data_IF_130559876987
#
_entry.id   IF_130559876987
#
_cell.length_a   1.000
_cell.length_b   1.000
_cell.length_c   1.000
_cell.angle_alpha   90.00
_cell.angle_beta   90.00
_cell.angle_gamma   90.00
#
_symmetry.space_group_name_H-M   'P 1'
#
loop_
_entity.id
_entity.type
_entity.pdbx_description
1 polymer ?
#
# COMPACT_ATOMS: atom_id res chain seq x y z
N UNK A 1 42.69 -37.05 22.82
CA UNK A 1 43.02 -36.08 22.25
C UNK A 1 41.44 -35.42 21.94
N UNK A 2 41.92 -33.99 22.81
CA UNK A 2 42.13 -32.49 22.85
C UNK A 2 40.54 -31.81 22.00
N UNK A 3 39.66 -31.81 22.76
CA UNK A 3 39.61 -30.45 23.35
C UNK A 3 39.91 -29.00 23.18
N UNK A 4 38.99 -28.21 23.25
CA UNK A 4 39.77 -26.78 22.89
C UNK A 4 38.43 -25.74 21.70
N UNK A 5 37.71 -24.98 21.35
CA UNK A 5 37.41 -23.57 21.57
C UNK A 5 36.25 -23.30 21.64
N UNK A 6 35.28 -22.18 23.10
CA UNK A 6 34.58 -21.90 23.29
C UNK A 6 35.50 -20.21 23.08
N UNK A 7 34.94 -19.51 22.22
CA UNK A 7 34.99 -17.71 22.50
C UNK A 7 35.09 -17.22 21.35
N UNK A 8 33.61 -16.76 21.01
CA UNK A 8 33.59 -15.39 20.54
C UNK A 8 32.89 -14.59 20.56
N UNK A 9 32.12 -14.13 22.00
CA UNK A 9 31.18 -13.53 22.89
C UNK A 9 31.33 -12.01 22.43
N UNK A 10 30.80 -11.40 22.32
CA UNK A 10 29.91 -10.02 22.73
C UNK A 10 31.26 -8.63 22.33
N UNK A 11 30.73 -8.05 21.39
CA UNK A 11 30.63 -6.23 21.38
C UNK A 11 29.72 -6.28 20.27
N UNK A 12 28.65 -5.48 20.21
CA UNK A 12 28.10 -4.65 20.82
C UNK A 12 26.77 -4.70 21.03
N UNK A 13 26.07 -4.68 21.95
CA UNK A 13 24.82 -4.31 22.33
C UNK A 13 24.51 -2.93 22.06
N UNK A 14 23.69 -2.91 20.72
CA UNK A 14 22.83 -1.25 20.04
C UNK A 14 21.41 -1.80 20.24
N UNK A 15 20.73 -2.25 21.48
CA UNK A 15 19.27 -2.20 21.82
C UNK A 15 18.97 -1.28 20.66
N UNK A 16 17.89 -1.23 19.69
CA UNK A 16 16.90 -0.90 19.17
C UNK A 16 15.80 -1.23 19.30
N UNK A 17 15.48 -1.54 20.41
CA UNK A 17 13.96 -1.80 20.62
C UNK A 17 12.59 -1.13 19.82
N UNK A 18 12.77 -1.19 18.87
CA UNK A 18 11.77 -0.51 18.01
C UNK A 18 10.55 -1.30 17.93
N UNK A 19 9.42 -0.49 18.86
CA UNK A 19 8.46 -1.30 19.39
C UNK A 19 7.75 -1.47 17.96
N UNK A 20 7.19 -2.71 17.26
CA UNK A 20 6.52 -3.43 16.21
C UNK A 20 4.99 -2.62 15.50
N UNK A 21 4.66 -2.19 16.48
CA UNK A 21 3.62 -1.57 16.85
C UNK A 21 2.75 -0.29 16.59
N UNK A 22 4.51 0.47 16.17
CA UNK A 22 4.17 2.11 16.31
C UNK A 22 4.70 2.05 14.28
N UNK A 23 4.90 1.53 13.54
CA UNK A 23 5.34 1.29 12.32
C UNK A 23 4.23 1.65 11.37
N UNK A 24 3.37 0.63 11.20
CA UNK A 24 2.24 0.90 10.25
C UNK A 24 0.88 1.82 10.34
N UNK A 25 1.38 2.62 11.65
CA UNK A 25 0.44 4.59 11.80
C UNK A 25 0.69 5.60 11.26
N UNK A 26 1.46 5.36 9.92
CA UNK A 26 1.38 6.54 8.80
C UNK A 26 0.98 7.11 7.99
N UNK A 27 0.50 6.27 7.07
CA UNK A 27 -0.33 6.19 5.75
C UNK A 27 -1.70 7.19 5.79
N UNK A 28 -2.40 6.92 7.25
CA UNK A 28 -3.49 7.54 6.95
C UNK A 28 -4.32 8.27 8.03
N UNK A 29 -3.73 8.82 8.86
CA UNK A 29 -4.00 9.84 10.18
C UNK A 29 -4.42 11.03 9.87
N UNK A 30 -4.76 11.61 8.44
CA UNK A 30 -5.15 13.05 8.22
C UNK A 30 -5.98 13.06 7.28
N UNK A 31 -6.62 12.57 6.94
CA UNK A 31 -7.80 12.39 6.51
C UNK A 31 -9.43 13.23 6.63
N UNK A 32 -9.38 14.20 7.58
CA UNK A 32 -10.06 14.95 8.23
C UNK A 32 -9.98 16.02 8.74
N UNK A 33 -9.54 17.01 8.13
CA UNK A 33 -9.78 18.39 7.86
C UNK A 33 -10.15 19.69 7.07
N UNK A 34 -10.77 20.17 6.68
CA UNK A 34 -11.00 21.04 5.77
C UNK A 34 -11.20 22.53 6.08
N UNK A 35 -10.38 23.75 6.54
CA UNK A 35 -10.40 24.88 6.37
C UNK A 35 -9.83 25.85 6.42
N UNK A 36 -9.72 26.25 4.56
CA UNK A 36 -8.75 27.44 4.43
C UNK A 36 -9.36 28.73 4.96
N UNK A 37 -8.25 29.51 5.18
CA UNK A 37 -8.66 31.03 5.28
C UNK A 37 -7.85 31.80 4.57
N UNK A 38 -7.60 32.19 3.18
CA UNK A 38 -6.92 32.77 2.65
C UNK A 38 -7.68 34.82 3.19
N UNK A 39 -6.26 35.58 3.16
CA UNK A 39 -6.37 36.72 3.43
C UNK A 39 -5.44 37.41 2.03
N UNK A 40 -6.03 37.81 1.25
CA UNK A 40 -5.83 38.56 0.46
C UNK A 40 -5.52 40.33 0.56
N UNK A 41 -4.21 40.71 0.19
CA UNK A 41 -3.99 41.81 0.82
C UNK A 41 -3.08 42.44 -0.59
N UNK A 42 -3.76 43.02 -1.68
CA UNK A 42 -3.16 44.09 -2.56
C UNK A 42 -1.84 44.85 -2.55
N UNK A 43 -1.21 44.90 -3.31
CA UNK A 43 -0.53 46.38 -3.64
C UNK A 43 0.28 46.14 -5.04
N UNK A 44 -0.28 47.30 -5.73
CA UNK A 44 0.12 48.00 -6.96
C UNK A 44 1.49 48.35 -6.91
N UNK A 45 2.39 48.24 -7.73
CA UNK A 45 3.91 48.40 -8.28
C UNK A 45 3.75 48.71 -9.39
N UNK A 46 4.17 49.94 -9.93
CA UNK A 46 4.67 50.61 -11.14
C UNK A 46 6.18 49.90 -11.86
N UNK A 47 6.04 49.62 -13.02
CA UNK A 47 6.96 48.74 -13.57
C UNK A 47 8.39 49.50 -13.62
N UNK A 48 9.42 48.82 -14.26
CA UNK A 48 10.75 49.00 -14.68
C UNK A 48 10.62 48.04 -15.52
N UNK A 49 11.43 48.41 -16.78
CA UNK A 49 11.94 46.90 -18.21
C UNK A 49 13.40 46.72 -17.73
N UNK A 50 13.49 46.08 -16.98
CA UNK A 50 14.96 45.39 -16.84
C UNK A 50 15.12 44.41 -17.72
N UNK A 51 16.57 44.26 -18.16
CA UNK A 51 16.90 43.33 -19.19
C UNK A 51 16.36 41.74 -19.16
N UNK A 52 15.78 40.84 -19.73
CA UNK A 52 15.31 39.85 -20.10
C UNK A 52 16.33 38.72 -19.00
N UNK A 53 15.63 38.45 -17.60
CA UNK A 53 16.04 37.77 -16.69
C UNK A 53 15.90 36.25 -17.31
N UNK A 54 16.69 35.50 -17.53
CA UNK A 54 16.39 33.98 -17.50
C UNK A 54 15.72 33.42 -16.38
N UNK A 55 14.69 32.96 -17.03
CA UNK A 55 13.71 32.28 -16.32
C UNK A 55 13.97 31.58 -15.44
N UNK A 56 13.03 31.44 -14.20
CA UNK A 56 13.84 30.45 -12.79
C UNK A 56 14.25 28.94 -13.80
N UNK A 57 15.42 28.85 -13.40
CA UNK A 57 15.84 27.32 -13.96
C UNK A 57 14.59 26.19 -13.13
N UNK A 58 14.09 25.74 -13.25
CA UNK A 58 13.13 24.79 -12.94
C UNK A 58 13.73 23.55 -12.01
N UNK A 59 13.84 24.20 -10.26
CA UNK A 59 14.55 22.85 -9.73
C UNK A 59 14.00 21.74 -10.05
N UNK A 60 14.84 20.78 -10.33
CA UNK A 60 14.40 19.13 -10.21
C UNK A 60 13.44 18.95 -9.02
N UNK A 61 12.84 18.20 -9.09
CA UNK A 61 11.39 17.80 -8.16
C UNK A 61 11.92 16.85 -7.35
N UNK A 62 11.88 16.69 -5.68
CA UNK A 62 12.68 16.58 -5.20
C UNK A 62 12.49 14.62 -5.00
N UNK A 63 11.45 14.42 -6.11
CA UNK A 63 11.62 13.26 -6.54
C UNK A 63 11.46 12.53 -7.61
N UNK A 64 12.50 10.94 -8.15
CA UNK A 64 12.22 10.77 -9.02
C UNK A 64 11.35 11.22 -10.06
N UNK A 65 11.99 11.07 -11.28
CA UNK A 65 10.50 11.66 -12.07
C UNK A 65 10.04 10.55 -13.01
N UNK A 66 9.50 10.43 -13.73
CA UNK A 66 8.42 9.06 -14.29
C UNK A 66 9.69 8.42 -15.74
N UNK A 67 9.87 9.19 -15.83
CA UNK A 67 11.26 9.03 -16.96
C UNK A 67 12.61 7.95 -16.37
N UNK A 68 12.62 8.02 -15.07
CA UNK A 68 13.76 7.35 -14.15
C UNK A 68 13.13 5.85 -13.74
N UNK A 69 12.04 5.84 -14.42
CA UNK A 69 11.30 4.16 -14.56
C UNK A 69 11.47 3.81 -15.85
N UNK A 70 11.72 2.16 -16.21
CA UNK A 70 11.43 1.48 -16.90
C UNK A 70 9.95 0.79 -17.25
N UNK A 71 9.50 0.61 -18.03
CA UNK A 71 7.70 0.22 -17.83
C UNK A 71 8.09 -1.22 -18.59
N UNK A 72 7.26 -1.86 -18.08
CA UNK A 72 7.15 -3.17 -18.07
C UNK A 72 5.47 -4.03 -18.08
N UNK A 73 5.25 -4.98 -18.75
CA UNK A 73 4.17 -5.91 -18.76
C UNK A 73 4.03 -7.34 -17.63
N UNK A 74 3.47 -7.26 -16.93
CA UNK A 74 3.15 -8.14 -15.99
C UNK A 74 2.31 -8.95 -15.74
N UNK A 75 1.78 -10.16 -15.91
CA UNK A 75 0.56 -10.36 -15.64
C UNK A 75 -0.80 -9.46 -16.10
N UNK A 76 -0.60 -8.95 -16.94
CA UNK A 76 -1.54 -8.00 -17.66
C UNK A 76 -1.50 -6.20 -17.03
N UNK A 77 -0.47 -6.43 -15.69
CA UNK A 77 -0.59 -4.71 -15.46
C UNK A 77 0.51 -4.03 -15.84
N UNK A 78 0.58 -2.91 -16.41
CA UNK A 78 1.65 -1.98 -16.65
C UNK A 78 2.78 -1.81 -14.81
N UNK A 79 3.80 -1.97 -14.79
CA UNK A 79 4.87 -1.90 -14.14
C UNK A 79 5.62 -1.58 -14.77
N UNK A 80 6.15 0.32 -13.83
CA UNK A 80 7.22 1.02 -13.84
C UNK A 80 8.20 0.46 -12.93
N UNK A 81 9.37 0.30 -12.82
CA UNK A 81 10.52 -0.19 -12.75
C UNK A 81 11.59 0.99 -12.61
N UNK A 82 12.12 1.07 -10.86
CA UNK A 82 13.27 2.05 -10.86
C UNK A 82 14.39 1.85 -11.93
N UNK A 83 14.48 2.89 -13.11
CA UNK A 83 16.09 2.41 -13.52
C UNK A 83 17.38 2.29 -12.32
N UNK A 84 17.03 2.95 -11.26
CA UNK A 84 18.52 2.76 -10.53
C UNK A 84 18.31 1.75 -9.42
N UNK A 85 17.34 1.15 -9.02
CA UNK A 85 17.09 -0.68 -8.51
C UNK A 85 17.72 -1.73 -10.02
N UNK A 86 17.08 -1.50 -11.31
CA UNK A 86 17.45 -2.32 -11.63
C UNK A 86 19.25 -2.40 -12.20
N UNK A 87 19.73 -1.10 -12.49
CA UNK A 87 21.12 -1.00 -12.43
C UNK A 87 21.87 -1.37 -11.34
N UNK A 88 21.57 -1.02 -10.35
CA UNK A 88 22.78 -1.10 -9.13
C UNK A 88 22.65 -2.04 -8.02
N UNK A 89 21.02 -2.86 -8.20
CA UNK A 89 20.80 -3.78 -7.32
C UNK A 89 20.29 -5.06 -8.26
N UNK A 90 20.88 -5.25 -9.39
CA UNK A 90 19.72 -6.38 -10.08
C UNK A 90 19.67 -7.70 -10.10
N UNK A 91 20.27 -8.60 -8.72
CA UNK A 91 19.72 -9.53 -8.32
C UNK A 91 18.56 -9.33 -7.25
N UNK A 92 18.49 -8.60 -6.85
CA UNK A 92 17.09 -7.78 -5.81
C UNK A 92 15.94 -7.76 -6.81
N UNK A 93 16.33 -6.67 -7.90
CA UNK A 93 15.73 -6.83 -9.01
C UNK A 93 14.83 -7.93 -9.33
N UNK A 94 15.59 -8.75 -9.87
CA UNK A 94 15.22 -10.42 -9.96
C UNK A 94 14.09 -11.37 -9.16
N UNK A 95 14.83 -10.88 -8.21
CA UNK A 95 13.82 -11.78 -6.92
C UNK A 95 12.38 -10.88 -6.48
N UNK A 96 12.24 -9.48 -6.16
CA UNK A 96 11.02 -8.67 -6.31
C UNK A 96 10.36 -8.64 -7.57
N UNK A 97 10.72 -8.86 -8.82
CA UNK A 97 9.91 -8.75 -9.73
C UNK A 97 9.18 -10.36 -9.81
N UNK A 98 10.12 -11.17 -9.73
CA UNK A 98 9.40 -12.86 -9.77
C UNK A 98 8.63 -12.94 -8.48
N UNK A 99 8.44 -12.52 -7.40
CA UNK A 99 8.15 -12.55 -5.88
C UNK A 99 6.49 -11.53 -6.49
N UNK A 100 6.26 -10.50 -7.28
CA UNK A 100 5.45 -9.81 -7.51
C UNK A 100 4.64 -10.38 -9.12
N UNK A 101 5.15 -10.91 -10.06
CA UNK A 101 4.72 -11.76 -11.16
C UNK A 101 3.37 -12.88 -10.26
N UNK A 102 4.51 -13.75 -9.65
CA UNK A 102 4.15 -14.76 -8.47
C UNK A 102 2.39 -14.19 -8.18
N UNK A 103 2.60 -13.25 -7.12
CA UNK A 103 1.31 -12.45 -6.67
C UNK A 103 0.59 -12.08 -7.33
N UNK A 104 0.52 -11.27 -8.87
CA UNK A 104 -0.24 -10.54 -9.65
C UNK A 104 -0.78 -11.94 -10.57
N UNK A 105 -0.32 -13.64 -10.91
CA UNK A 105 -0.62 -14.59 -11.27
C UNK A 105 -1.25 -15.12 -10.03
N UNK A 106 -1.15 -14.87 -9.18
CA UNK A 106 -2.17 -15.34 -7.74
C UNK A 106 -3.72 -14.91 -7.58
N UNK A 107 -3.95 -13.29 -7.94
CA UNK A 107 -4.85 -12.10 -8.30
C UNK A 107 -5.80 -13.01 -9.90
N UNK A 108 -4.94 -12.95 -10.97
CA UNK A 108 -5.55 -13.57 -12.30
C UNK A 108 -6.30 -15.09 -11.85
N UNK A 109 -5.84 -15.91 -10.75
CA UNK A 109 -6.75 -17.01 -10.71
C UNK A 109 -7.20 -17.16 -9.92
N UNK A 110 -7.81 -16.25 -9.23
CA UNK A 110 -8.84 -15.98 -7.69
C UNK A 110 -9.79 -15.17 -7.85
N UNK A 111 -9.09 -14.01 -8.27
CA UNK A 111 -10.52 -12.95 -8.55
C UNK A 111 -11.03 -13.16 -9.82
N UNK A 112 -12.40 -12.66 -9.68
CA UNK A 112 -13.12 -12.65 -11.15
C UNK A 112 -13.05 -12.16 -12.73
N UNK A 113 -12.59 -12.55 -13.63
CA UNK A 113 -11.75 -11.95 -14.71
C UNK A 113 -12.36 -10.49 -15.13
N UNK A 114 -13.47 -10.04 -14.59
CA UNK A 114 -14.34 -9.22 -15.31
C UNK A 114 -13.58 -7.45 -13.96
N UNK A 115 -13.42 -8.30 -12.52
CA UNK A 115 -12.66 -7.54 -11.53
C UNK A 115 -11.10 -7.14 -11.66
N UNK A 116 -10.63 -8.19 -12.39
CA UNK A 116 -9.03 -8.43 -13.03
C UNK A 116 -8.98 -7.59 -13.62
N UNK A 117 -9.48 -7.49 -14.82
CA UNK A 117 -9.60 -6.65 -15.74
C UNK A 117 -9.81 -4.99 -15.44
N UNK A 118 -10.47 -4.53 -14.42
CA UNK A 118 -10.23 -3.65 -13.80
C UNK A 118 -9.02 -3.28 -12.99
N UNK A 119 -8.62 -4.48 -12.32
CA UNK A 119 -7.46 -3.99 -11.47
C UNK A 119 -5.60 -3.80 -12.45
N UNK A 120 -6.43 -4.61 -14.07
CA UNK A 120 -4.97 -3.88 -14.60
C UNK A 120 -4.61 -3.21 -14.97
N UNK A 121 -6.10 -2.09 -14.88
CA UNK A 121 -6.04 -0.78 -15.07
C UNK A 121 -4.88 0.09 -14.10
N UNK A 122 -5.10 -0.61 -12.95
CA UNK A 122 -4.00 -0.08 -11.98
C UNK A 122 -2.36 -0.23 -12.09
N UNK A 123 -1.55 1.02 -11.78
CA UNK A 123 -0.53 0.98 -12.38
C UNK A 123 0.59 0.29 -11.30
N UNK A 124 1.49 -0.26 -11.19
CA UNK A 124 2.58 -0.31 -9.74
C UNK A 124 3.54 0.13 -10.12
N UNK A 125 4.24 0.85 -9.19
CA UNK A 125 5.34 1.22 -9.01
C UNK A 125 6.69 0.38 -8.34
N UNK A 126 7.74 0.06 -9.02
CA UNK A 126 8.33 -0.52 -8.29
C UNK A 126 10.35 0.24 -8.02
N UNK A 127 10.23 0.77 -6.50
CA UNK A 127 11.03 1.22 -5.93
C UNK A 127 12.34 0.15 -5.18
N UNK A 128 13.36 0.64 -4.66
CA UNK A 128 14.74 -0.10 -4.04
C UNK A 128 13.97 0.37 -2.42
N UNK A 129 14.00 1.68 -2.25
CA UNK A 129 14.00 2.19 -0.91
C UNK A 129 13.34 3.73 -0.82
N UNK A 130 11.54 3.61 -1.03
CA UNK A 130 11.32 5.11 -0.72
C UNK A 130 10.84 5.11 0.86
N UNK A 131 11.32 6.37 1.04
CA UNK A 131 11.02 6.48 2.55
C UNK A 131 9.64 7.40 3.65
N UNK A 132 9.00 7.02 2.53
CA UNK A 132 7.47 7.38 2.96
C UNK A 132 6.26 6.39 3.21
N UNK A 133 6.95 5.30 2.73
CA UNK A 133 5.84 3.97 2.69
C UNK A 133 6.98 2.98 2.96
N UNK A 134 6.77 2.18 3.57
CA UNK A 134 7.59 0.83 4.67
C UNK A 134 8.01 -0.22 3.84
N UNK A 135 6.91 -0.34 3.07
CA UNK A 135 6.77 -1.29 2.27
C UNK A 135 5.81 -1.50 0.51
N UNK A 136 4.76 -1.52 0.86
CA UNK A 136 3.64 -1.22 -0.35
C UNK A 136 2.32 -0.17 0.53
N UNK A 137 1.73 0.37 -1.11
CA UNK A 137 0.83 1.41 -0.61
C UNK A 137 0.12 1.94 -1.63
N UNK A 138 -0.82 2.11 -1.55
CA UNK A 138 -1.75 2.64 -2.53
C UNK A 138 -2.18 4.03 -2.60
N UNK A 139 -1.73 4.54 -3.66
CA UNK A 139 -1.55 6.50 -3.32
C UNK A 139 -3.36 6.83 -4.29
N UNK A 140 -4.02 7.85 -3.46
CA UNK A 140 -5.05 8.20 -4.21
C UNK A 140 -4.91 9.26 -4.41
N UNK A 141 -3.87 10.39 -3.55
CA UNK A 141 -4.13 11.91 -3.98
C UNK A 141 -3.25 12.47 -4.90
N UNK A 142 -3.03 13.14 -5.58
CA UNK A 142 -1.70 13.60 -6.83
C UNK A 142 -1.41 14.90 -5.63
N UNK A 143 -2.43 15.61 -4.70
CA UNK A 143 -2.38 16.81 -3.74
C UNK A 143 -1.29 16.65 -2.97
N UNK A 144 -2.11 15.67 -1.97
CA UNK A 144 -1.38 14.72 -1.10
C UNK A 144 0.51 14.50 -1.45
N UNK A 145 0.55 13.47 -2.52
CA UNK A 145 1.82 13.32 -2.58
C UNK A 145 2.80 14.56 -3.51
N UNK A 146 2.34 15.79 -4.02
CA UNK A 146 3.20 16.73 -4.22
C UNK A 146 3.26 17.64 -2.85
N UNK A 147 3.00 17.68 -1.57
CA UNK A 147 2.78 18.15 -0.62
C UNK A 147 3.85 17.82 0.39
N UNK A 148 4.04 16.19 0.14
CA UNK A 148 5.13 15.62 0.64
C UNK A 148 6.41 15.26 0.14
N UNK A 149 6.60 16.11 -1.35
CA UNK A 149 7.48 15.46 -1.90
C UNK A 149 7.64 14.13 -2.88
N UNK A 150 6.56 13.31 -3.16
CA UNK A 150 6.51 12.41 -3.69
C UNK A 150 5.78 12.74 -5.30
N UNK A 151 6.10 11.72 -6.35
CA UNK A 151 6.01 12.30 -7.56
C UNK A 151 4.52 12.16 -7.68
N UNK A 152 3.47 13.25 -7.71
CA UNK A 152 2.02 13.33 -8.13
C UNK A 152 1.43 12.26 -9.10
N UNK A 153 2.32 11.59 -10.22
CA UNK A 153 1.84 10.57 -11.19
C UNK A 153 1.62 9.11 -10.97
N UNK A 154 2.11 9.04 -9.55
CA UNK A 154 2.07 8.08 -8.75
C UNK A 154 0.84 7.42 -7.63
N UNK A 155 -0.33 8.61 -8.47
CA UNK A 155 -1.84 8.96 -7.79
C UNK A 155 -2.71 7.69 -8.76
N UNK A 156 -3.46 7.48 -7.76
CA UNK A 156 -4.68 6.27 -8.21
C UNK A 156 -3.32 4.73 -8.62
N UNK A 157 -2.22 4.82 -8.40
CA UNK A 157 -1.34 3.58 -8.39
C UNK A 157 -1.10 2.53 -7.01
N UNK A 158 -0.35 1.56 -7.13
CA UNK A 158 0.16 0.65 -6.39
C UNK A 158 1.81 1.22 -6.12
N UNK A 159 2.24 1.49 -5.41
CA UNK A 159 3.17 1.22 -5.06
C UNK A 159 4.23 0.10 -4.48
N UNK A 160 4.88 -0.80 -4.79
CA UNK A 160 5.63 -1.32 -4.02
C UNK A 160 7.24 -0.61 -3.39
N UNK A 161 7.55 0.43 -2.51
CA UNK A 161 8.15 0.90 -2.05
C UNK A 161 9.39 0.84 -1.37
N UNK A 162 9.54 -0.49 -1.08
CA UNK A 162 10.50 -1.15 -0.30
C UNK A 162 10.69 -2.51 -1.04
N UNK A 163 11.77 -2.85 -1.94
CA UNK A 163 12.14 -3.98 -2.97
C UNK A 163 12.53 -4.98 -1.37
N UNK A 164 13.24 -4.93 -0.47
CA UNK A 164 13.75 -5.67 0.51
C UNK A 164 12.53 -6.56 1.35
N UNK A 165 11.96 -5.20 2.18
CA UNK A 165 10.65 -5.21 3.04
C UNK A 165 9.88 -6.30 2.21
N UNK A 166 9.41 -6.09 1.01
CA UNK A 166 8.26 -7.09 0.27
C UNK A 166 8.67 -8.20 0.35
N UNK A 167 9.99 -8.14 -0.07
CA UNK A 167 10.64 -9.65 0.07
C UNK A 167 10.31 -10.52 1.40
N UNK A 168 10.61 -10.03 2.15
CA UNK A 168 11.01 -10.23 3.50
C UNK A 168 9.49 -10.15 4.36
N UNK A 169 8.42 -9.66 4.15
CA UNK A 169 6.86 -9.27 5.01
C UNK A 169 6.10 -9.99 4.40
N UNK A 170 6.16 -10.30 3.08
CA UNK A 170 5.09 -11.45 1.95
C UNK A 170 5.23 -12.96 2.74
N UNK A 171 5.88 -13.42 3.15
CA UNK A 171 6.19 -14.49 3.95
C UNK A 171 5.00 -14.62 4.98
N UNK A 172 4.95 -13.31 5.84
CA UNK A 172 3.61 -13.26 6.82
C UNK A 172 2.32 -12.80 6.38
N UNK A 173 2.96 -11.93 5.35
CA UNK A 173 1.74 -11.41 4.45
C UNK A 173 1.65 -11.43 3.06
N UNK A 174 1.34 -12.73 2.83
CA UNK A 174 0.96 -13.59 1.41
C UNK A 174 0.18 -12.83 0.32
N UNK A 175 -0.57 -12.20 1.17
CA UNK A 175 -1.72 -11.22 0.06
C UNK A 175 -1.47 -9.67 0.05
N UNK A 176 -0.37 -9.22 0.10
CA UNK A 176 0.06 -7.64 0.16
C UNK A 176 -0.04 -7.18 -1.30
N UNK A 177 -0.18 -7.93 -2.43
CA UNK A 177 -0.44 -7.35 -3.33
C UNK A 177 -2.07 -6.85 -3.93
N UNK A 178 -2.40 -8.09 -3.19
CA UNK A 178 -3.66 -8.26 -3.44
C UNK A 178 -4.86 -7.00 -2.85
N UNK A 179 -4.05 -7.16 -1.17
CA UNK A 179 -4.24 -5.55 -0.06
C UNK A 179 -4.55 -4.58 -1.17
N UNK A 180 -3.15 -3.63 -1.66
CA UNK A 180 -3.28 -2.73 -2.32
C UNK A 180 -4.05 -2.37 -3.47
N UNK A 181 -4.31 -3.85 -4.21
CA UNK A 181 -5.00 -3.54 -5.15
C UNK A 181 -6.51 -3.49 -5.03
N UNK A 182 -7.35 -3.74 -3.79
CA UNK A 182 -8.26 -4.23 -3.08
C UNK A 182 -8.76 -2.79 -2.80
N UNK A 183 -7.71 -1.67 -2.39
CA UNK A 183 -7.60 -0.44 -1.92
C UNK A 183 -8.11 0.49 -3.52
N UNK A 184 -7.18 0.40 -4.60
CA UNK A 184 -7.43 0.57 -5.69
C UNK A 184 -8.97 0.46 -6.31
N UNK A 185 -9.20 -1.11 -6.47
CA UNK A 185 -10.53 -1.30 -6.57
C UNK A 185 -11.40 -0.60 -5.89
N UNK A 186 -11.45 -0.55 -4.77
CA UNK A 186 -12.49 0.45 -3.59
C UNK A 186 -12.67 1.50 -3.79
N UNK A 187 -11.09 2.40 -4.57
CA UNK A 187 -11.34 3.90 -5.01
C UNK A 187 -12.13 4.03 -6.56
N UNK A 188 -11.33 3.00 -7.48
CA UNK A 188 -11.46 3.28 -8.43
C UNK A 188 -12.39 3.10 -9.06
N UNK A 189 -13.42 1.84 -8.47
CA UNK A 189 -14.23 1.09 -9.48
C UNK A 189 -15.47 0.68 -8.70
N UNK A 190 -15.79 0.94 -7.68
CA UNK A 190 -16.39 0.46 -6.39
C UNK A 190 -17.78 1.50 -6.78
N UNK A 191 -18.63 1.69 -6.19
CA UNK A 191 -20.32 2.86 -6.07
C UNK A 191 -19.33 3.66 -5.28
N UNK A 192 -19.33 4.98 -5.59
CA UNK A 192 -18.82 6.14 -4.80
C UNK A 192 -17.45 5.80 -4.16
N UNK A 193 -16.70 5.26 -4.71
CA UNK A 193 -15.26 5.20 -4.27
C UNK A 193 -15.00 4.39 -2.44
N UNK A 194 -14.41 5.59 -2.30
CA UNK A 194 -14.13 5.14 -0.98
C UNK A 194 -15.44 5.78 0.32
N UNK A 195 -16.47 6.56 -0.73
CA UNK A 195 -17.92 6.87 0.08
C UNK A 195 -18.75 5.61 0.03
N UNK A 196 -18.34 4.41 -0.49
CA UNK A 196 -19.38 3.62 -0.77
C UNK A 196 -19.77 3.16 0.99
N UNK A 197 -21.56 3.57 0.46
CA UNK A 197 -21.77 3.35 1.90
C UNK A 197 -22.53 1.71 2.30
N UNK A 198 -22.31 0.99 1.32
CA UNK A 198 -22.80 -0.50 1.76
C UNK A 198 -20.96 -0.95 2.89
N UNK A 199 -20.29 -0.58 2.25
CA UNK A 199 -18.59 -0.97 2.93
C UNK A 199 -18.83 0.20 4.57
N UNK A 200 -19.15 0.97 4.46
CA UNK A 200 -19.44 2.11 5.41
C UNK A 200 -20.54 1.41 6.59
N UNK A 201 -21.38 1.02 6.06
CA UNK A 201 -22.46 0.18 6.58
C UNK A 201 -22.11 -1.02 7.77
N UNK A 202 -21.14 -1.39 6.95
CA UNK A 202 -20.75 -3.04 7.45
C UNK A 202 -19.73 -2.58 8.50
N UNK A 203 -19.03 -1.85 8.07
CA UNK A 203 -17.36 -1.48 9.04
C UNK A 203 -18.27 -0.70 10.33
N UNK A 204 -19.05 -0.18 10.27
CA UNK A 204 -19.50 0.21 11.44
C UNK A 204 -20.38 -0.68 12.01
N UNK A 205 -21.08 -1.57 11.81
CA UNK A 205 -21.54 -2.69 12.41
C UNK A 205 -19.98 -3.47 13.13
N UNK A 206 -19.34 -3.99 12.06
CA UNK A 206 -18.28 -4.94 12.99
C UNK A 206 -17.36 -4.02 13.98
N UNK A 207 -17.27 -2.94 13.43
CA UNK A 207 -16.62 -1.93 15.21
C UNK A 207 -17.35 -2.16 16.13
N UNK A 208 -18.85 -1.83 16.16
CA UNK A 208 -19.91 -1.50 17.10
C UNK A 208 -19.45 -2.62 17.66
N UNK A 209 -19.67 -4.18 16.82
CA UNK A 209 -19.77 -5.31 17.56
C UNK A 209 -18.23 -5.78 18.52
N UNK A 210 -17.10 -4.99 18.04
CA UNK A 210 -15.48 -5.55 18.19
C UNK A 210 -15.16 -6.67 17.67
N UNK A 211 -15.66 -7.58 16.43
CA UNK A 211 -15.06 -9.12 16.23
C UNK A 211 -13.98 -8.63 15.54
N UNK A 212 -13.09 -7.52 15.31
CA UNK A 212 -11.83 -7.59 15.14
C UNK A 212 -10.99 -6.65 15.87
N UNK A 213 -11.36 -6.51 17.52
CA UNK A 213 -10.21 -5.60 18.33
C UNK A 213 -9.57 -6.49 19.16
N UNK A 214 -9.42 -7.90 19.01
CA UNK A 214 -8.55 -8.87 19.69
C UNK A 214 -9.05 -10.03 18.96
N UNK A 215 -8.04 -10.31 17.92
CA UNK A 215 -8.06 -11.54 16.90
C UNK A 215 -6.49 -12.19 16.81
N UNK A 216 -6.63 -13.27 16.73
CA UNK A 216 -5.13 -14.22 16.39
C UNK A 216 -4.85 -13.32 15.21
N UNK A 217 -3.30 -13.31 15.30
CA UNK A 217 -2.07 -12.47 14.12
C UNK A 217 -1.97 -13.81 14.19
N UNK A 218 -0.51 -13.92 12.92
CA UNK A 218 0.04 -14.65 12.92
C UNK A 218 1.28 -15.24 13.38
N UNK A 219 1.58 -13.97 13.89
CA UNK A 219 2.43 -14.35 14.95
C UNK A 219 1.83 -14.87 16.11
N UNK A 220 1.34 -16.03 16.36
CA UNK A 220 0.33 -16.77 17.91
C UNK A 220 -0.02 -15.54 18.86
N UNK A 221 -0.27 -14.25 18.44
CA UNK A 221 -1.01 -13.15 19.72
C UNK A 221 -2.34 -12.89 19.41
N UNK A 222 -3.20 -12.74 19.84
CA UNK A 222 -4.07 -12.02 19.88
C UNK A 222 -3.85 -10.32 19.96
N UNK A 223 -4.33 -9.38 18.32
CA UNK A 223 -3.78 -8.31 18.29
C UNK A 223 -5.17 -7.43 17.98
N UNK A 224 -5.42 -6.36 17.91
CA UNK A 224 -6.26 -5.61 17.21
C UNK A 224 -5.72 -5.63 15.35
N UNK A 225 -6.89 -6.46 14.73
CA UNK A 225 -6.94 -6.79 13.54
C UNK A 225 -6.87 -5.08 12.44
N UNK A 226 -5.95 -4.97 11.47
CA UNK A 226 -6.11 -4.06 10.79
C UNK A 226 -7.67 -3.81 10.35
N UNK A 227 -8.28 -4.72 10.14
CA UNK A 227 -9.63 -4.17 9.63
C UNK A 227 -10.45 -3.24 10.72
N UNK A 228 -10.21 -3.53 11.63
CA UNK A 228 -10.74 -2.48 12.56
C UNK A 228 -10.25 -0.69 12.41
N UNK A 229 -9.32 -0.32 11.66
CA UNK A 229 -9.07 0.77 11.33
C UNK A 229 -9.49 2.00 10.84
N UNK A 230 -10.13 1.33 9.59
CA UNK A 230 -11.33 1.97 8.76
C UNK A 230 -11.63 0.97 7.60
N UNK A 231 -12.90 2.07 7.16
CA UNK A 231 -13.51 1.01 6.16
C UNK A 231 -12.42 0.61 4.77
N UNK A 232 -11.99 0.79 5.00
CA UNK A 232 -10.78 0.83 3.57
C UNK A 232 -9.76 -0.37 4.17
N UNK A 233 -9.70 -0.34 5.11
CA UNK A 233 -8.42 -1.32 5.62
C UNK A 233 -9.46 -2.64 5.83
N UNK A 234 -10.51 -2.23 6.35
CA UNK A 234 -11.69 -3.57 6.07
C UNK A 234 -12.05 -4.11 4.95
N UNK A 235 -12.59 -3.23 3.84
CA UNK A 235 -12.53 -4.20 3.21
C UNK A 235 -10.95 -4.83 1.89
N UNK A 236 -9.95 -3.76 2.15
CA UNK A 236 -8.53 -4.78 1.63
C UNK A 236 -8.35 -6.21 2.79
N UNK A 237 -8.63 -6.28 4.21
CA UNK A 237 -7.76 -6.78 5.22
C UNK A 237 -8.71 -8.48 4.73
N UNK A 238 -10.39 -8.08 4.60
CA UNK A 238 -11.25 -9.24 4.72
C UNK A 238 -11.28 -9.75 2.85
N UNK A 239 -10.82 -8.70 1.98
CA UNK A 239 -10.64 -9.43 0.69
C UNK A 239 -9.62 -10.39 0.42
N UNK A 240 -8.32 -9.98 1.30
CA UNK A 240 -7.38 -10.94 1.33
C UNK A 240 -7.94 -12.82 1.73
N UNK A 241 -8.62 -12.61 3.09
CA UNK A 241 -8.94 -13.41 3.45
C UNK A 241 -10.21 -14.25 2.44
N UNK A 242 -10.86 -13.30 1.53
CA UNK A 242 -11.76 -13.95 0.69
C UNK A 242 -11.07 -14.55 -0.21
N UNK A 243 -9.87 -14.22 -1.04
CA UNK A 243 -9.59 -14.82 -1.97
C UNK A 243 -8.15 -15.88 -1.54
N UNK A 244 -7.66 -15.21 -0.77
CA UNK A 244 -6.70 -15.94 -0.31
C UNK A 244 -6.28 -15.84 1.41
N UNK A 245 -5.30 -15.71 1.79
CA UNK A 245 -4.95 -15.66 3.10
C UNK A 245 -4.64 -14.23 3.56
N UNK A 246 -5.27 -14.32 4.87
CA UNK A 246 -4.57 -12.95 5.75
C UNK A 246 -4.02 -13.25 6.84
N UNK A 247 -3.36 -12.43 7.30
CA UNK A 247 -2.55 -12.67 8.30
C UNK A 247 -2.83 -12.26 10.08
N UNK A 248 -4.04 -11.00 10.09
CA UNK A 248 -4.85 -11.56 11.16
C UNK A 248 -6.26 -12.77 10.74
N UNK A 249 -7.09 -13.21 11.70
CA UNK A 249 -7.81 -14.03 11.85
C UNK A 249 -9.21 -13.04 11.42
N UNK A 250 -10.20 -13.34 10.41
CA UNK A 250 -10.13 -14.58 9.71
C UNK A 250 -9.32 -14.93 8.92
N UNK A 251 -8.48 -16.00 8.59
CA UNK A 251 -7.11 -16.22 7.99
C UNK A 251 -7.61 -16.76 6.37
N UNK A 252 -9.30 -17.32 6.23
CA UNK A 252 -9.25 -17.79 5.02
C UNK A 252 -10.77 -17.62 5.05
N UNK A 253 -11.74 -17.49 3.71
CA UNK A 253 -12.58 -17.47 3.12
C UNK A 253 -13.80 -17.77 4.11
N UNK A 254 -13.56 -19.35 4.52
CA UNK A 254 -14.44 -20.27 5.60
C UNK A 254 -14.64 -19.96 6.58
N UNK A 255 -13.56 -19.28 7.28
CA UNK A 255 -13.40 -18.75 8.37
C UNK A 255 -14.14 -17.08 8.24
N UNK A 256 -13.79 -16.33 7.82
CA UNK A 256 -14.63 -14.99 6.95
C UNK A 256 -16.12 -15.12 6.51
N UNK A 257 -16.37 -16.25 5.89
CA UNK A 257 -17.61 -16.64 6.37
C UNK A 257 -18.55 -16.67 7.59
N UNK A 258 -17.71 -17.26 8.99
CA UNK A 258 -18.25 -17.59 9.93
C UNK A 258 -18.24 -16.27 11.29
N UNK A 259 -17.26 -15.77 10.82
CA UNK A 259 -17.08 -14.68 11.67
C UNK A 259 -17.54 -13.34 11.72
N UNK A 260 -17.42 -13.14 9.50
CA UNK A 260 -18.36 -11.71 9.22
C UNK A 260 -18.84 -12.07 8.38
N UNK A 261 -19.77 -12.67 8.23
CA UNK A 261 -21.19 -13.47 7.29
C UNK A 261 -21.46 -12.30 6.89
N UNK A 262 -21.91 -10.94 6.49
CA UNK A 262 -22.54 -9.87 6.22
C UNK A 262 -21.14 -9.36 5.75
N UNK A 263 -20.41 -9.04 6.00
CA UNK A 263 -18.82 -8.87 5.17
C UNK A 263 -18.80 -9.74 3.83
N UNK A 264 -18.80 -10.78 4.38
CA UNK A 264 -18.42 -11.96 2.99
C UNK A 264 -19.62 -11.79 1.71
N UNK A 265 -21.02 -12.05 2.30
CA UNK A 265 -21.86 -12.03 1.55
C UNK A 265 -22.19 -10.52 0.85
N UNK A 266 -21.04 -9.28 1.15
CA UNK A 266 -21.12 -7.55 0.37
C UNK A 266 -19.61 -8.11 -0.24
N UNK A 267 -19.16 -9.23 -0.18
CA UNK A 267 -17.55 -9.43 -0.72
C UNK A 267 -18.15 -10.55 -1.98
N UNK A 268 -19.26 -11.07 -1.99
CA UNK A 268 -19.68 -12.03 -3.17
C UNK A 268 -20.49 -10.96 -4.03
N UNK A 269 -21.07 -9.97 -3.29
CA UNK A 269 -21.67 -8.51 -4.55
C UNK A 269 -20.42 -7.96 -5.22
N UNK A 270 -19.86 -7.23 -4.29
CA UNK A 270 -19.07 -6.47 -4.71
C UNK A 270 -17.86 -6.90 -5.63
N UNK A 271 -16.60 -7.67 -5.86
CA UNK A 271 -16.05 -9.00 -6.53
C UNK A 271 -16.96 -9.31 -7.69
N UNK A 272 -17.90 -9.99 -7.79
CA UNK A 272 -19.06 -10.43 -8.70
C UNK A 272 -18.67 -11.50 -8.45
N UNK A 273 -19.01 -12.65 -7.51
CA UNK A 273 -18.12 -14.01 -7.00
C UNK A 273 -19.68 -14.39 -6.93
N UNK A 274 -20.72 -13.74 -6.96
CA UNK A 274 -22.40 -14.68 -6.82
C UNK A 274 -22.78 -15.52 -8.03
#
# INVERSE_FOLDING_TARGET
MSFIDEQWLASSHGSLSIRENDIFMLIFKYFVNPFFLTTLLGGLSLGTTGPASAGPVAESPPYPPTERYEARQIEGWPVLVSKDLIRNEPELTDRTLTLLRHQLFQVVRKVPAKAVAQLQKIRIWVEESESHTPCMAYHPDANWLREHGMNPEKAGCVELANARAFLSWTIDQPWMVLHELAHGYHHQFLDRGFENDAIKARYEEAKASKIYQSVLRINGRDDKAYAATNPMEYFAETSEAFFGTNDFYPYVRSELRRHDSKMYGLLETLWGTE
#
